data_IF_049788957458
#
_entry.id   IF_049788957458
#
_cell.length_a   1.000
_cell.length_b   1.000
_cell.length_c   1.000
_cell.angle_alpha   90.00
_cell.angle_beta   90.00
_cell.angle_gamma   90.00
#
_symmetry.space_group_name_H-M   'P 1'
#
loop_
_entity.id
_entity.type
_entity.pdbx_description
1 polymer ?
#
# COMPACT_ATOMS: atom_id res chain seq x y z
N UNK A 1 0.99 14.44 21.45
CA UNK A 1 0.42 13.00 20.25
C UNK A 1 2.23 12.52 19.23
N UNK A 2 2.86 11.77 19.23
CA UNK A 2 3.86 11.58 18.82
C UNK A 2 3.63 11.29 17.39
N UNK A 3 4.91 12.13 16.78
CA UNK A 3 4.49 12.13 14.96
C UNK A 3 5.64 10.90 14.46
N UNK A 4 4.76 10.32 13.55
CA UNK A 4 5.88 9.04 12.91
C UNK A 4 6.39 9.28 11.74
N UNK A 5 7.26 9.10 11.24
CA UNK A 5 7.47 9.42 9.69
C UNK A 5 7.43 8.43 9.27
N UNK A 6 7.20 8.15 7.97
CA UNK A 6 6.82 7.45 6.66
C UNK A 6 7.39 7.84 5.38
N UNK A 7 8.98 7.20 5.42
CA UNK A 7 9.62 7.53 4.44
C UNK A 7 9.80 9.12 4.38
N UNK A 8 9.38 9.76 3.27
CA UNK A 8 9.64 11.75 3.35
C UNK A 8 8.41 12.02 4.09
N UNK A 9 6.93 11.12 4.18
CA UNK A 9 6.00 12.13 4.79
C UNK A 9 6.40 11.95 6.65
N UNK A 10 5.10 12.98 7.30
CA UNK A 10 5.42 12.69 8.42
C UNK A 10 3.45 12.57 8.90
N UNK A 11 3.37 11.68 9.69
CA UNK A 11 2.00 11.82 10.30
C UNK A 11 1.62 12.23 11.98
N UNK A 12 1.01 13.27 12.46
CA UNK A 12 0.66 13.60 13.28
C UNK A 12 0.12 15.13 13.49
N UNK A 13 -0.49 15.79 14.58
CA UNK A 13 -1.45 16.73 14.50
C UNK A 13 -0.98 17.97 14.00
N UNK A 14 0.17 18.42 14.08
CA UNK A 14 0.70 19.60 13.21
C UNK A 14 1.24 19.49 11.85
N UNK A 15 1.15 18.36 11.39
CA UNK A 15 1.00 17.52 9.49
C UNK A 15 0.07 17.68 9.09
N UNK A 16 0.44 17.92 7.15
CA UNK A 16 -0.67 17.48 6.55
C UNK A 16 -1.37 16.31 6.42
N UNK A 17 -2.88 16.71 6.29
CA UNK A 17 -3.58 15.29 6.63
C UNK A 17 -2.78 14.41 5.69
N UNK A 18 -2.56 13.04 6.07
CA UNK A 18 -2.17 11.92 5.44
C UNK A 18 -2.96 10.89 5.49
N UNK A 19 -2.83 10.92 4.19
CA UNK A 19 -4.19 9.36 3.48
C UNK A 19 -3.72 8.63 2.41
N UNK A 20 -4.32 7.00 3.23
CA UNK A 20 -3.86 5.73 2.75
C UNK A 20 -4.98 5.66 2.06
N UNK A 21 -4.54 5.19 0.86
CA UNK A 21 -5.28 4.94 0.02
C UNK A 21 -4.93 4.18 -1.30
N UNK A 22 -6.19 3.42 -1.76
CA UNK A 22 -5.54 2.24 -3.15
C UNK A 22 -6.51 1.12 -3.40
N UNK A 23 -6.68 0.38 -4.15
CA UNK A 23 -7.26 -0.87 -4.52
C UNK A 23 -7.31 -2.28 -3.30
N UNK A 24 -8.38 -2.44 -2.81
CA UNK A 24 -8.65 -3.56 -1.53
C UNK A 24 -7.52 -4.50 -2.19
N UNK A 25 -7.13 -4.82 -3.02
CA UNK A 25 -6.29 -6.25 -3.23
C UNK A 25 -5.68 -5.85 -4.36
N UNK A 26 -4.24 -6.56 -4.74
CA UNK A 26 -4.21 -6.76 -6.31
C UNK A 26 -4.74 -7.80 -7.04
N UNK A 27 -5.06 -7.72 -7.78
CA UNK A 27 -5.86 -8.42 -8.99
C UNK A 27 -5.02 -8.32 -10.44
N UNK A 28 -4.42 -7.25 -10.39
CA UNK A 28 -4.22 -6.98 -11.69
C UNK A 28 -3.00 -5.77 -11.99
N UNK A 29 -1.88 -5.61 -12.25
CA UNK A 29 -0.76 -4.29 -12.37
C UNK A 29 -1.39 -3.53 -13.16
N UNK A 30 -2.74 -3.83 -14.21
CA UNK A 30 -3.13 -2.62 -14.69
C UNK A 30 -3.84 -1.68 -13.56
N UNK A 31 -5.02 -2.77 -12.94
CA UNK A 31 -5.67 -2.01 -12.14
C UNK A 31 -4.66 -0.83 -10.86
N UNK A 32 -3.67 -1.71 -10.45
CA UNK A 32 -2.59 -0.67 -9.20
C UNK A 32 -2.16 0.08 -10.26
N UNK A 33 -1.40 0.01 -10.83
CA UNK A 33 -0.95 1.51 -11.67
C UNK A 33 -1.58 2.30 -12.07
N UNK A 34 -2.88 2.29 -12.73
CA UNK A 34 -3.86 3.17 -13.18
C UNK A 34 -4.23 3.77 -12.47
N UNK A 35 -4.73 3.31 -10.99
CA UNK A 35 -4.96 3.58 -9.59
C UNK A 35 -3.93 4.42 -8.95
N UNK A 36 -3.23 4.15 -8.66
CA UNK A 36 -1.99 4.64 -8.55
C UNK A 36 -1.81 6.34 -9.23
N UNK A 37 -1.41 5.94 -10.14
CA UNK A 37 -1.70 7.41 -11.14
C UNK A 37 -2.46 8.14 -11.01
N UNK A 38 -4.01 7.84 -10.90
CA UNK A 38 -4.92 8.48 -10.45
C UNK A 38 -5.24 9.21 -9.42
N UNK A 39 -4.51 8.64 -8.14
CA UNK A 39 -4.59 8.98 -6.80
C UNK A 39 -3.39 10.17 -6.56
N UNK A 40 -2.09 9.41 -7.55
CA UNK A 40 -1.12 10.85 -7.26
C UNK A 40 -1.36 11.82 -7.68
N UNK A 41 -1.97 12.19 -8.86
CA UNK A 41 -2.49 13.26 -9.66
C UNK A 41 -3.91 13.94 -8.78
N UNK A 42 -4.58 13.63 -8.40
CA UNK A 42 -5.70 13.87 -7.36
C UNK A 42 -4.90 14.51 -6.38
N UNK A 43 -3.79 13.91 -5.67
CA UNK A 43 -3.28 14.97 -4.20
C UNK A 43 -2.22 15.57 -4.74
N UNK A 44 -1.85 15.55 -5.79
CA UNK A 44 -0.72 16.58 -6.51
C UNK A 44 -1.44 18.30 -6.13
N UNK A 45 -2.51 18.18 -6.40
CA UNK A 45 -3.62 19.74 -6.27
C UNK A 45 -3.99 20.15 -4.75
N UNK A 46 -3.65 19.31 -3.83
CA UNK A 46 -4.55 18.93 -2.67
C UNK A 46 -3.14 18.80 -1.48
N UNK A 47 -3.82 19.72 -0.31
CA UNK A 47 -2.35 20.48 0.66
C UNK A 47 -2.29 18.55 1.53
N UNK A 48 -2.51 17.54 1.04
CA UNK A 48 -2.07 16.29 1.64
C UNK A 48 -0.97 15.61 1.57
N UNK A 49 -0.64 14.25 2.05
CA UNK A 49 0.11 13.42 1.51
C UNK A 49 -0.42 11.89 2.13
N UNK A 50 0.33 11.61 0.68
CA UNK A 50 -0.43 9.94 0.42
C UNK A 50 0.62 8.80 0.67
N UNK A 51 -0.28 7.76 1.11
CA UNK A 51 0.69 6.62 1.13
C UNK A 51 -0.25 5.65 0.32
N UNK A 52 0.31 4.57 -1.04
CA UNK A 52 -0.43 3.68 -1.88
C UNK A 52 -0.21 2.46 -0.64
N UNK A 53 -1.80 2.25 -0.96
CA UNK A 53 -2.44 0.65 0.05
C UNK A 53 -3.05 -0.18 -1.12
N UNK A 54 -2.59 -1.35 -0.76
CA UNK A 54 -3.11 -2.58 -1.46
C UNK A 54 -2.50 -3.29 -0.67
N UNK A 55 -3.71 -4.67 -0.68
CA UNK A 55 -3.33 -5.95 0.05
C UNK A 55 -2.85 -6.78 -1.02
N UNK A 56 -1.24 -7.46 -0.85
CA UNK A 56 -1.39 -8.87 -1.73
C UNK A 56 -2.27 -10.08 -0.94
N UNK A 57 -3.09 -10.21 -0.73
CA UNK A 57 -3.18 -11.79 0.26
C UNK A 57 -5.33 -11.14 0.97
N UNK A 58 -5.95 -11.94 0.21
CA UNK A 58 -7.04 -11.52 1.39
C UNK A 58 -7.67 -12.76 2.01
N UNK A 59 -7.05 -12.89 3.31
CA UNK A 59 -7.50 -14.00 4.27
C UNK A 59 -8.70 -14.29 4.05
N UNK A 60 -9.57 -13.42 4.66
CA UNK A 60 -10.55 -13.39 5.68
C UNK A 60 -11.88 -13.82 4.51
N UNK A 61 -12.32 -14.52 3.93
CA UNK A 61 -12.88 -15.03 2.96
C UNK A 61 -14.54 -16.05 3.87
N UNK A 62 -15.66 -15.69 3.43
CA UNK A 62 -16.97 -16.39 3.69
C UNK A 62 -16.73 -17.89 2.68
N UNK A 63 -16.05 -17.80 1.72
CA UNK A 63 -15.83 -19.37 1.03
C UNK A 63 -13.93 -19.40 0.71
N UNK A 64 -14.05 -21.01 0.84
CA UNK A 64 -12.90 -21.48 0.63
C UNK A 64 -12.18 -21.21 -0.90
N UNK A 65 -13.15 -21.19 -1.61
CA UNK A 65 -13.04 -21.37 -3.08
C UNK A 65 -12.78 -19.76 -3.88
N UNK A 66 -12.79 -18.87 -3.19
CA UNK A 66 -12.81 -17.47 -3.65
C UNK A 66 -11.61 -16.87 -4.02
N UNK A 67 -10.91 -16.39 -4.85
CA UNK A 67 -9.43 -15.50 -5.19
C UNK A 67 -9.10 -15.28 -4.66
N UNK A 68 -7.82 -15.28 -4.20
CA UNK A 68 -7.32 -14.63 -2.88
C UNK A 68 -6.48 -13.52 -3.18
N UNK A 69 -5.60 -13.93 -4.26
CA UNK A 69 -4.96 -13.17 -5.02
C UNK A 69 -4.03 -13.39 -6.56
N UNK A 70 -2.84 -12.57 -6.32
CA UNK A 70 -2.45 -13.66 -7.99
C UNK A 70 -0.38 -13.83 -7.22
N UNK A 71 -0.64 -13.96 -6.13
CA UNK A 71 0.81 -14.77 -5.54
C UNK A 71 1.94 -13.69 -4.93
N UNK A 72 2.04 -14.19 -3.91
CA UNK A 72 3.20 -12.90 -3.52
C UNK A 72 4.36 -12.47 -4.00
N UNK A 73 5.11 -13.02 -4.81
CA UNK A 73 6.54 -12.25 -5.43
C UNK A 73 5.73 -11.67 -6.29
N UNK A 74 4.89 -11.85 -7.18
CA UNK A 74 4.10 -11.15 -8.31
C UNK A 74 3.54 -9.88 -7.44
N UNK A 75 2.56 -9.60 -6.18
CA UNK A 75 1.90 -8.69 -6.27
C UNK A 75 3.19 -7.60 -5.10
N UNK A 76 4.11 -7.74 -4.59
CA UNK A 76 5.09 -7.30 -4.33
C UNK A 76 5.90 -6.71 -5.09
N UNK A 77 6.29 -7.45 -6.60
CA UNK A 77 6.86 -6.92 -7.79
C UNK A 77 6.15 -5.36 -8.23
N UNK A 78 4.81 -5.49 -7.93
CA UNK A 78 3.74 -4.74 -8.86
C UNK A 78 4.16 -3.42 -7.72
N UNK A 79 4.02 -3.60 -6.45
CA UNK A 79 4.15 -2.74 -4.93
C UNK A 79 5.11 -1.87 -5.36
N UNK A 80 6.03 -2.07 -5.67
CA UNK A 80 7.15 -1.88 -6.40
C UNK A 80 7.78 -0.68 -7.28
N UNK A 81 7.23 -1.31 -8.32
CA UNK A 81 6.95 -0.79 -9.83
C UNK A 81 5.98 0.53 -9.36
N UNK A 82 4.87 0.70 -8.59
CA UNK A 82 3.91 1.72 -7.82
C UNK A 82 5.34 2.75 -7.53
N UNK A 83 6.25 2.13 -6.63
CA UNK A 83 7.27 3.38 -5.94
C UNK A 83 8.07 3.56 -6.71
N UNK A 84 8.54 3.23 -7.80
CA UNK A 84 9.61 3.11 -9.05
C UNK A 84 8.78 4.30 -9.91
N UNK A 85 8.11 4.34 -10.32
CA UNK A 85 7.19 5.24 -11.03
C UNK A 85 6.34 6.34 -10.14
N UNK A 86 6.35 6.23 -9.25
CA UNK A 86 5.04 7.70 -8.75
C UNK A 86 5.84 8.25 -7.82
N UNK A 87 6.95 7.64 -7.11
CA UNK A 87 7.84 7.86 -5.89
C UNK A 87 6.74 8.11 -4.21
N UNK A 88 5.81 7.04 -4.39
CA UNK A 88 4.99 6.92 -3.73
C UNK A 88 5.27 5.69 -2.18
N UNK A 89 5.19 6.14 -0.90
CA UNK A 89 5.21 5.40 -0.31
C UNK A 89 4.54 4.47 -0.08
N UNK A 90 4.53 2.89 0.49
CA UNK A 90 3.24 1.93 0.32
C UNK A 90 3.46 1.37 1.36
N UNK A 91 2.17 0.77 1.58
CA UNK A 91 1.57 0.17 2.65
C UNK A 91 1.01 -1.10 2.25
N UNK A 92 1.43 -2.38 3.11
CA UNK A 92 0.22 -3.71 3.16
C UNK A 92 0.24 -4.14 4.11
N UNK A 93 -0.68 -5.01 4.42
CA UNK A 93 -0.99 -6.26 5.42
C UNK A 93 -0.55 -7.58 5.01
N UNK A 94 -0.18 -7.73 6.62
CA UNK A 94 0.87 -9.27 6.95
C UNK A 94 -0.32 -9.94 7.36
N UNK A 95 -0.59 -11.18 7.12
CA UNK A 95 -1.32 -12.46 8.12
C UNK A 95 -0.59 -13.37 8.71
N UNK A 96 0.87 -13.26 8.52
CA UNK A 96 1.62 -14.38 9.14
C UNK A 96 3.18 -13.62 9.78
N UNK A 97 3.52 -13.27 11.00
CA UNK A 97 4.95 -13.21 11.16
C UNK A 97 6.21 -13.48 10.13
N UNK A 98 6.13 -14.81 9.38
CA UNK A 98 7.19 -15.01 8.38
C UNK A 98 6.70 -14.05 7.10
N UNK A 99 5.70 -13.20 6.71
CA UNK A 99 5.46 -12.20 5.94
C UNK A 99 6.55 -11.05 6.38
N UNK A 100 6.14 -10.54 7.43
CA UNK A 100 6.96 -9.74 8.25
C UNK A 100 8.07 -9.08 7.58
N UNK A 101 9.01 -10.18 7.39
CA UNK A 101 10.43 -9.31 7.12
C UNK A 101 10.58 -9.09 5.66
N UNK A 102 9.90 -10.17 4.86
CA UNK A 102 9.87 -9.87 3.40
C UNK A 102 8.89 -8.63 2.90
N UNK A 103 7.92 -8.32 3.65
CA UNK A 103 7.00 -7.68 2.86
C UNK A 103 8.14 -6.02 3.56
N UNK A 104 8.46 -6.00 4.77
CA UNK A 104 8.97 -4.96 5.54
C UNK A 104 10.39 -4.43 4.13
N UNK A 105 10.99 -5.45 3.17
CA UNK A 105 12.22 -5.14 2.48
C UNK A 105 11.40 -4.35 1.14
N UNK A 106 9.88 -4.67 1.11
CA UNK A 106 9.44 -3.68 -0.18
C UNK A 106 8.86 -2.36 0.41
N UNK A 107 8.01 -2.42 1.38
CA UNK A 107 6.90 -1.60 1.67
C UNK A 107 7.21 -0.59 3.13
N UNK A 108 6.83 0.61 3.40
CA UNK A 108 7.21 1.61 4.51
C UNK A 108 6.74 1.25 5.60
N UNK A 109 5.11 1.00 5.33
CA UNK A 109 4.41 0.59 6.58
C UNK A 109 3.82 -1.18 6.33
N UNK A 110 3.80 -1.96 7.50
CA UNK A 110 3.14 -3.14 7.75
C UNK A 110 1.84 -2.76 8.18
N UNK A 111 0.88 -3.03 7.65
CA UNK A 111 -0.58 -2.98 8.92
C UNK A 111 -0.25 -4.81 9.08
N UNK A 112 -1.36 -4.32 10.58
CA UNK A 112 -1.35 -5.74 11.23
C UNK A 112 -2.88 -5.75 11.16
N UNK A 113 -3.78 -6.13 10.19
CA UNK A 113 -5.33 -7.02 10.34
C UNK A 113 -5.99 -6.83 12.02
#
# INVERSE_FOLDING_TARGET
MKTVSIGNLKAGLDQPLLIIAGPCLIESESLVMNTAESLKRAAENLPIQLVFKSSFKKANRTSASGFTGIGFEKALGILEKVRNTYDLPLLTDIHTEMEAPIVASVVDVLQIP
#
